data_IF_227204379065
#
_entry.id   IF_227204379065
#
_cell.length_a   1.000
_cell.length_b   1.000
_cell.length_c   1.000
_cell.angle_alpha   90.00
_cell.angle_beta   90.00
_cell.angle_gamma   90.00
#
_symmetry.space_group_name_H-M   'P 1'
#
loop_
_entity.id
_entity.type
_entity.pdbx_description
1 polymer ?
#
# COMPACT_ATOMS: atom_id res chain seq x y z
N UNK A 1 -9.21 -9.98 12.21
CA UNK A 1 -8.75 -8.74 12.36
C UNK A 1 -8.29 -7.50 11.72
N UNK A 2 -8.23 -6.73 11.43
CA UNK A 2 -7.75 -5.28 10.42
C UNK A 2 -6.43 -4.54 10.93
N UNK A 3 -5.79 -4.63 10.19
CA UNK A 3 -4.90 -3.18 10.18
C UNK A 3 -4.47 -2.00 9.19
N UNK A 4 -4.46 -0.86 9.80
CA UNK A 4 -4.98 0.19 8.58
C UNK A 4 -3.56 1.56 9.01
N UNK A 5 -3.12 1.41 7.77
CA UNK A 5 -2.10 3.00 7.88
C UNK A 5 -2.73 4.34 7.04
N UNK A 6 -2.03 4.90 7.35
CA UNK A 6 -2.06 6.34 6.03
C UNK A 6 -1.28 7.23 6.51
N UNK A 7 -0.45 7.36 5.38
CA UNK A 7 0.93 8.30 5.16
C UNK A 7 0.63 9.42 4.40
N UNK A 8 0.41 11.14 4.83
CA UNK A 8 0.37 12.54 4.24
C UNK A 8 1.91 12.85 4.19
N UNK A 9 2.05 13.14 2.78
CA UNK A 9 3.74 13.92 2.68
C UNK A 9 3.56 14.12 1.09
N UNK A 10 4.29 15.10 0.45
CA UNK A 10 4.63 15.72 -0.63
C UNK A 10 5.95 14.81 -1.31
N UNK A 11 6.37 14.36 -0.71
CA UNK A 11 7.36 12.75 -1.10
C UNK A 11 6.77 11.26 -1.83
N UNK A 12 6.72 10.81 -2.31
CA UNK A 12 6.71 8.92 -2.50
C UNK A 12 6.21 8.53 -1.03
N UNK A 13 4.93 8.08 -1.30
CA UNK A 13 4.99 7.07 0.12
C UNK A 13 4.64 5.78 -0.33
N UNK A 14 4.17 5.40 -1.27
CA UNK A 14 4.24 3.76 -1.57
C UNK A 14 5.09 2.79 -0.97
N UNK A 15 6.32 2.76 -0.62
CA UNK A 15 7.55 2.20 0.12
C UNK A 15 6.65 1.76 1.40
N UNK A 16 6.92 3.30 1.96
CA UNK A 16 6.58 3.07 3.26
C UNK A 16 5.16 2.52 3.82
N UNK A 17 4.09 2.86 2.78
CA UNK A 17 2.71 2.46 3.16
C UNK A 17 3.25 1.00 3.03
N UNK A 18 3.62 0.19 1.94
CA UNK A 18 4.18 -1.33 1.62
C UNK A 18 4.61 -2.07 3.32
N UNK A 19 6.10 -1.02 3.88
CA UNK A 19 6.30 -1.80 4.91
C UNK A 19 5.96 -1.70 6.09
N UNK A 20 4.94 -0.44 6.08
CA UNK A 20 3.90 -0.43 7.49
C UNK A 20 3.02 -2.21 7.30
N UNK A 21 2.57 -1.76 6.37
CA UNK A 21 1.48 -3.10 5.98
C UNK A 21 1.85 -3.97 6.39
N UNK A 22 3.29 -4.40 5.98
CA UNK A 22 4.14 -6.05 6.86
C UNK A 22 3.95 -6.12 7.72
N UNK A 23 4.45 -4.61 8.53
CA UNK A 23 4.49 -4.65 10.07
C UNK A 23 3.36 -5.23 10.72
N UNK A 24 1.63 -4.52 10.03
CA UNK A 24 0.72 -4.62 10.48
C UNK A 24 0.42 -6.43 9.72
N UNK A 25 0.86 -6.97 9.56
CA UNK A 25 0.24 -8.44 8.72
C UNK A 25 -0.42 -9.32 10.04
N UNK A 26 0.56 -9.30 10.83
CA UNK A 26 0.02 -9.82 12.20
C UNK A 26 -1.77 -9.69 12.53
N UNK A 27 -2.14 -8.41 12.10
CA UNK A 27 -3.66 -7.91 12.14
C UNK A 27 -4.64 -8.69 11.13
N UNK A 28 -3.93 -8.93 10.36
CA UNK A 28 -5.02 -9.52 8.96
C UNK A 28 -4.15 -10.10 7.65
N UNK A 29 -4.67 -11.05 7.20
CA UNK A 29 -3.99 -12.04 6.64
C UNK A 29 -4.89 -12.59 5.22
N UNK A 30 -6.30 -12.17 5.13
CA UNK A 30 -7.11 -12.20 4.22
C UNK A 30 -6.82 -11.94 3.18
N UNK A 31 -6.89 -10.70 3.34
CA UNK A 31 -6.94 -9.32 2.24
C UNK A 31 -5.83 -8.40 2.57
N UNK A 32 -5.33 -7.98 1.57
CA UNK A 32 -4.63 -6.46 1.78
C UNK A 32 -5.12 -5.67 0.48
N UNK A 33 -5.21 -4.55 0.60
CA UNK A 33 -4.94 -3.31 -0.04
C UNK A 33 -4.37 -1.69 0.33
N UNK A 34 -4.22 -1.06 -0.58
CA UNK A 34 -3.41 0.51 -0.74
C UNK A 34 -3.95 0.99 -1.84
N UNK A 35 -4.31 2.61 -1.56
CA UNK A 35 -4.51 3.22 -2.00
C UNK A 35 -3.90 4.51 -1.96
N UNK A 36 -3.12 4.97 -2.82
CA UNK A 36 -2.21 6.38 -3.25
C UNK A 36 -3.25 7.27 -4.14
N UNK A 37 -2.97 8.63 -3.96
CA UNK A 37 -3.56 9.37 -4.95
C UNK A 37 -2.30 10.62 -5.17
N UNK A 38 -2.22 11.19 -6.33
CA UNK A 38 -1.83 12.78 -6.49
C UNK A 38 -3.15 13.77 -7.44
N UNK A 39 -2.83 13.31 -8.27
CA UNK A 39 -3.96 13.95 -9.29
C UNK A 39 -5.41 13.40 -9.88
N UNK A 40 -5.02 11.75 -9.59
CA UNK A 40 -6.05 10.99 -9.42
C UNK A 40 -5.60 9.54 -8.48
N UNK A 41 -6.97 8.88 -8.19
CA UNK A 41 -6.82 8.00 -7.29
C UNK A 41 -6.13 6.76 -7.78
N UNK A 42 -5.45 6.34 -7.38
CA UNK A 42 -4.59 4.49 -7.83
C UNK A 42 -5.16 3.58 -6.50
N UNK A 43 -5.82 2.33 -6.95
CA UNK A 43 -5.68 1.39 -6.41
C UNK A 43 -5.73 -0.07 -6.75
N UNK A 44 -5.05 -0.67 -4.94
CA UNK A 44 -5.01 -1.85 -5.23
C UNK A 44 -5.33 -2.68 -4.00
N UNK A 45 -6.16 -3.72 -4.19
CA UNK A 45 -6.42 -5.49 -3.95
C UNK A 45 -6.56 -6.23 -3.98
N UNK A 46 -6.55 -7.14 -2.89
CA UNK A 46 -6.84 -8.41 -3.15
C UNK A 46 -6.70 -9.59 -2.08
N UNK A 47 -7.07 -10.97 -2.09
CA UNK A 47 -7.14 -11.69 -1.39
C UNK A 47 -5.83 -12.40 -0.89
N UNK A 48 -5.09 -12.22 0.01
CA UNK A 48 -4.30 -13.01 0.54
C UNK A 48 -2.90 -11.59 0.91
N UNK A 49 -2.27 -12.54 1.19
CA UNK A 49 -0.55 -11.78 2.08
C UNK A 49 -0.34 -10.37 1.10
N UNK A 50 -0.08 -9.09 1.81
CA UNK A 50 0.57 -8.00 1.63
C UNK A 50 1.86 -8.50 0.39
N UNK A 51 2.52 -8.86 0.63
CA UNK A 51 4.03 -9.60 -0.08
C UNK A 51 2.62 -10.25 -1.44
N UNK A 52 2.04 -11.12 -1.18
CA UNK A 52 1.67 -11.69 -2.58
C UNK A 52 0.31 -10.28 -3.46
N UNK A 53 0.24 -9.46 -3.45
CA UNK A 53 -1.18 -8.54 -3.32
C UNK A 53 -0.43 -7.24 -3.74
N UNK A 54 0.55 -6.76 -3.42
CA UNK A 54 1.27 -5.70 -3.34
C UNK A 54 2.54 -5.74 -3.59
N UNK A 55 2.82 -5.98 -5.22
CA UNK A 55 4.30 -5.65 -5.29
C UNK A 55 4.40 -3.77 -5.73
N UNK A 56 5.84 -4.02 -5.44
CA UNK A 56 6.60 -2.35 -5.70
C UNK A 56 6.21 -2.17 -6.63
N UNK A 57 7.13 -2.65 -8.04
CA UNK A 57 6.23 -2.13 -9.21
C UNK A 57 5.26 -2.65 -9.79
N UNK A 58 4.35 -1.86 -9.52
CA UNK A 58 2.93 -1.78 -9.29
C UNK A 58 2.87 -0.16 -8.94
N UNK A 59 3.76 0.25 -8.17
CA UNK A 59 3.19 1.73 -7.70
C UNK A 59 4.57 2.58 -8.52
N UNK A 60 4.51 2.33 -10.22
CA UNK A 60 6.04 2.85 -10.74
C UNK A 60 4.75 4.61 -11.54
N UNK A 61 3.67 4.70 -10.84
CA UNK A 61 3.03 5.71 -11.26
C UNK A 61 2.90 6.88 -10.03
N UNK A 62 3.62 6.17 -9.46
CA UNK A 62 3.53 7.27 -7.78
C UNK A 62 5.26 8.28 -8.57
N UNK A 63 5.46 8.19 -9.54
CA UNK A 63 6.35 9.42 -9.91
C UNK A 63 6.84 10.35 -9.14
N UNK A 64 7.70 10.39 -8.60
CA UNK A 64 8.71 12.22 -8.39
C UNK A 64 8.16 13.10 -8.73
N UNK A 65 7.48 13.91 -8.25
CA UNK A 65 7.26 15.47 -9.01
C UNK A 65 8.42 16.08 -8.13
#
# INVERSE_FOLDING_TARGET
MCGIVGIYSHEPVASELYESLIHLQHRGQDAAGVLTCDQRFYTQHGLGLVREILLLRMFPRCRET
#
